data_IF_826112115435
#
_entry.id   IF_826112115435
#
_cell.length_a   1.000
_cell.length_b   1.000
_cell.length_c   1.000
_cell.angle_alpha   90.00
_cell.angle_beta   90.00
_cell.angle_gamma   90.00
#
_symmetry.space_group_name_H-M   'P 1'
#
loop_
_entity.id
_entity.type
_entity.pdbx_description
1 polymer ?
#
# COMPACT_ATOMS: atom_id res chain seq x y z
N UNK A 1 -7.68 4.92 16.49
CA UNK A 1 -7.00 5.39 17.46
C UNK A 1 -7.71 6.88 17.84
N UNK A 2 -7.36 7.45 18.81
CA UNK A 2 -7.35 8.64 19.46
C UNK A 2 -6.40 9.83 18.62
N UNK A 3 -6.49 11.11 18.73
CA UNK A 3 -5.97 11.77 17.51
C UNK A 3 -4.18 12.29 18.50
N UNK A 4 -3.84 11.83 19.59
CA UNK A 4 -2.93 11.91 20.34
C UNK A 4 -1.77 10.80 19.76
N UNK A 5 -2.49 10.31 19.95
CA UNK A 5 -1.77 8.84 19.80
C UNK A 5 -1.37 8.69 18.77
N UNK A 6 -2.05 9.41 17.38
CA UNK A 6 -1.51 9.32 15.84
C UNK A 6 -0.02 9.92 15.64
N UNK A 7 -0.53 11.57 16.09
CA UNK A 7 0.37 12.64 16.60
C UNK A 7 1.55 12.14 16.93
N UNK A 8 1.63 11.33 17.76
CA UNK A 8 2.79 10.73 18.58
C UNK A 8 3.38 9.75 17.93
N UNK A 9 2.95 8.82 17.33
CA UNK A 9 3.99 7.79 16.41
C UNK A 9 4.19 8.89 14.62
N UNK A 10 3.81 9.80 14.42
CA UNK A 10 3.96 10.80 13.24
C UNK A 10 5.41 11.41 13.92
N UNK A 11 5.26 12.06 15.18
CA UNK A 11 6.42 12.58 15.80
C UNK A 11 7.64 12.22 15.96
N UNK A 12 7.44 10.59 16.08
CA UNK A 12 8.45 9.85 16.41
C UNK A 12 9.26 9.10 15.25
N UNK A 13 8.89 9.20 14.19
CA UNK A 13 9.19 9.09 12.88
C UNK A 13 10.50 10.00 12.47
N UNK A 14 11.70 9.59 11.47
CA UNK A 14 12.17 10.62 10.96
C UNK A 14 11.88 11.58 10.47
N UNK A 15 11.95 12.73 10.69
CA UNK A 15 11.26 13.64 10.18
C UNK A 15 12.13 14.08 8.37
N UNK A 16 13.27 13.53 7.92
CA UNK A 16 13.91 13.16 6.68
C UNK A 16 13.17 12.63 5.94
N UNK A 17 13.73 12.27 4.79
CA UNK A 17 13.38 11.59 3.80
C UNK A 17 13.66 10.45 4.20
N UNK A 18 13.02 9.36 4.37
CA UNK A 18 12.58 7.72 4.66
C UNK A 18 12.84 7.49 3.29
N UNK A 19 13.19 6.48 2.71
CA UNK A 19 13.27 6.12 1.57
C UNK A 19 13.22 4.67 1.30
N UNK A 20 12.36 4.30 0.30
CA UNK A 20 12.11 3.11 0.01
C UNK A 20 12.12 2.66 -1.44
N UNK A 21 13.16 1.63 -2.28
CA UNK A 21 13.49 1.58 -3.04
C UNK A 21 12.19 0.35 -3.38
N UNK A 22 11.69 0.12 -4.72
CA UNK A 22 11.15 -0.94 -5.05
C UNK A 22 11.74 -1.59 -6.17
N UNK A 23 11.66 -2.82 -6.67
CA UNK A 23 11.26 -3.61 -7.77
C UNK A 23 10.25 -4.74 -7.97
N UNK A 24 9.79 -5.08 -9.27
CA UNK A 24 8.90 -6.00 -9.29
C UNK A 24 9.35 -7.21 -8.19
N UNK A 25 8.01 -7.99 -7.53
CA UNK A 25 8.30 -8.57 -6.81
C UNK A 25 9.10 -9.06 -5.18
N UNK A 26 9.69 -7.84 -4.94
CA UNK A 26 10.72 -7.35 -4.05
C UNK A 26 9.49 -7.74 -2.51
N UNK A 27 8.11 -7.52 -2.93
CA UNK A 27 7.42 -7.62 -1.57
C UNK A 27 7.71 -9.51 -1.36
N UNK A 28 7.65 -10.51 -2.02
CA UNK A 28 7.99 -11.44 -1.35
C UNK A 28 9.27 -11.93 -1.27
N UNK A 29 10.38 -10.98 -1.39
CA UNK A 29 11.60 -11.23 -0.38
C UNK A 29 11.54 -10.54 0.79
N UNK A 30 10.76 -9.83 1.31
CA UNK A 30 10.42 -8.69 2.37
C UNK A 30 9.59 -9.65 3.50
N UNK A 31 8.70 -10.19 2.84
CA UNK A 31 7.85 -11.07 3.48
C UNK A 31 8.74 -12.33 3.99
N UNK A 32 9.13 -12.99 3.46
CA UNK A 32 9.97 -14.12 3.67
C UNK A 32 11.45 -13.56 4.52
N UNK A 33 11.46 -12.80 4.36
CA UNK A 33 12.85 -12.16 5.46
C UNK A 33 12.30 -12.11 6.88
N UNK A 34 10.91 -11.44 6.65
CA UNK A 34 10.20 -11.45 7.94
C UNK A 34 9.88 -12.53 8.89
N UNK A 35 9.97 -13.71 7.87
CA UNK A 35 9.50 -15.12 8.47
C UNK A 35 10.79 -15.70 9.30
N UNK A 36 11.49 -15.00 8.59
CA UNK A 36 13.23 -15.91 8.95
C UNK A 36 13.99 -15.11 10.06
N UNK A 37 13.54 -15.65 11.37
CA UNK A 37 14.50 -15.15 12.46
C UNK A 37 15.75 -15.97 12.49
N UNK A 38 15.79 -16.93 11.97
CA UNK A 38 16.66 -18.30 12.16
C UNK A 38 16.74 -19.08 10.34
N UNK A 39 17.72 -20.00 10.71
CA UNK A 39 17.68 -20.54 9.26
C UNK A 39 16.73 -21.69 9.25
N UNK A 40 15.84 -21.68 8.38
CA UNK A 40 14.65 -22.49 7.38
C UNK A 40 15.02 -23.32 6.46
N UNK A 41 14.56 -24.78 6.84
CA UNK A 41 14.49 -25.62 5.69
C UNK A 41 14.15 -24.84 4.28
N UNK A 42 14.10 -25.00 3.38
CA UNK A 42 13.41 -24.69 1.74
C UNK A 42 11.64 -25.68 2.08
N UNK A 43 12.27 -27.24 2.38
CA UNK A 43 11.25 -28.00 2.50
C UNK A 43 9.98 -27.35 3.19
N UNK A 44 10.16 -26.87 4.96
CA UNK A 44 9.25 -26.70 5.34
C UNK A 44 8.37 -25.67 4.67
N UNK A 45 8.86 -24.64 4.24
CA UNK A 45 8.17 -23.01 3.91
C UNK A 45 7.65 -23.87 2.91
N UNK A 46 8.18 -24.88 1.83
CA UNK A 46 6.75 -25.35 0.97
C UNK A 46 5.66 -25.88 1.31
N UNK A 47 5.39 -26.49 2.66
CA UNK A 47 4.57 -26.58 3.41
C UNK A 47 3.35 -25.80 4.03
N UNK A 48 4.29 -24.83 4.09
CA UNK A 48 3.83 -23.07 4.93
C UNK A 48 2.42 -22.83 4.15
N UNK A 49 1.79 -21.77 4.90
CA UNK A 49 1.00 -20.52 4.07
C UNK A 49 1.16 -19.52 2.93
N UNK A 50 3.07 -19.71 2.99
CA UNK A 50 3.92 -18.84 2.17
C UNK A 50 4.43 -19.61 0.97
N UNK A 51 4.14 -20.92 1.00
CA UNK A 51 5.13 -21.70 -0.82
C UNK A 51 4.74 -20.85 -2.01
N UNK A 52 3.85 -20.16 -2.11
CA UNK A 52 3.65 -19.25 -3.21
C UNK A 52 4.50 -18.14 -3.30
N UNK A 53 5.53 -17.88 -2.26
CA UNK A 53 5.83 -16.95 -2.22
C UNK A 53 7.53 -17.19 -2.80
N UNK A 54 7.39 -18.62 -2.68
CA UNK A 54 8.92 -19.17 -3.40
C UNK A 54 8.88 -19.28 -4.87
N UNK A 55 7.56 -19.40 -5.71
CA UNK A 55 7.31 -19.62 -6.95
C UNK A 55 7.43 -18.10 -7.60
N UNK A 56 8.06 -17.10 -7.30
CA UNK A 56 7.92 -15.72 -7.90
C UNK A 56 9.16 -15.97 -8.39
N UNK A 57 9.60 -15.04 -9.79
CA UNK A 57 10.73 -15.06 -10.35
C UNK A 57 12.04 -14.89 -9.79
N UNK A 58 11.93 -13.35 -9.26
CA UNK A 58 12.75 -13.39 -8.30
C UNK A 58 13.55 -14.75 -6.72
N UNK A 59 12.71 -15.03 -6.21
CA UNK A 59 12.77 -16.10 -5.17
C UNK A 59 13.09 -16.84 -5.88
N UNK A 60 12.85 -17.80 -7.11
CA UNK A 60 13.29 -18.69 -8.04
C UNK A 60 14.46 -18.51 -7.72
N UNK A 61 15.01 -17.54 -8.47
CA UNK A 61 16.36 -17.13 -9.07
C UNK A 61 17.40 -17.02 -7.75
N UNK A 62 17.06 -16.37 -6.46
CA UNK A 62 17.56 -16.27 -5.21
C UNK A 62 17.64 -17.96 -4.89
N UNK A 63 16.98 -18.88 -4.81
CA UNK A 63 16.95 -20.07 -4.38
C UNK A 63 18.24 -20.87 -5.15
N UNK A 64 17.96 -20.62 -6.59
CA UNK A 64 18.85 -21.22 -7.54
C UNK A 64 20.08 -20.95 -7.44
N UNK A 65 20.63 -20.15 -6.48
CA UNK A 65 21.89 -19.48 -6.12
C UNK A 65 22.32 -20.39 -4.54
N UNK A 66 21.36 -20.71 -3.83
CA UNK A 66 21.52 -21.08 -2.59
C UNK A 66 22.09 -22.38 -2.42
N UNK A 67 23.25 -23.10 -2.26
CA UNK A 67 23.61 -24.34 -2.22
C UNK A 67 23.36 -25.19 -1.11
N UNK A 68 22.71 -24.80 0.26
CA UNK A 68 22.28 -25.36 1.09
C UNK A 68 21.24 -25.83 1.36
N UNK A 69 19.81 -25.48 0.50
CA UNK A 69 19.10 -26.10 0.84
C UNK A 69 18.11 -25.22 2.44
N UNK A 70 19.06 -24.64 3.17
CA UNK A 70 18.28 -23.73 4.20
C UNK A 70 18.21 -22.29 3.65
N UNK A 71 17.50 -21.49 4.53
CA UNK A 71 17.10 -20.09 3.54
C UNK A 71 17.52 -19.35 5.42
N UNK A 72 18.24 -17.74 4.82
CA UNK A 72 18.06 -16.85 6.02
C UNK A 72 17.90 -15.73 5.61
N UNK A 73 17.21 -14.76 6.48
CA UNK A 73 17.16 -13.38 6.10
C UNK A 73 18.08 -12.55 5.43
N UNK A 74 19.49 -12.72 5.53
CA UNK A 74 20.56 -12.37 4.74
C UNK A 74 20.22 -12.60 2.97
N UNK A 75 19.95 -14.00 2.85
CA UNK A 75 19.81 -14.36 1.45
C UNK A 75 19.01 -13.31 0.61
N UNK A 76 18.02 -13.04 1.19
CA UNK A 76 16.89 -12.27 0.64
C UNK A 76 17.03 -10.51 0.70
N UNK A 77 17.75 -10.39 2.04
CA UNK A 77 18.01 -8.77 1.59
C UNK A 77 18.80 -8.16 1.34
N UNK A 78 20.20 -9.25 0.73
CA UNK A 78 21.11 -8.73 -0.28
C UNK A 78 20.67 -8.87 -2.30
N UNK A 79 19.19 -9.29 -2.43
CA UNK A 79 18.80 -9.08 -3.46
C UNK A 79 18.78 -7.75 -4.24
N UNK A 80 18.54 -7.76 -4.99
CA UNK A 80 18.56 -6.05 -5.92
C UNK A 80 18.61 -6.85 -7.28
N UNK A 81 17.45 -6.46 -7.81
CA UNK A 81 16.57 -5.74 -9.30
C UNK A 81 16.60 -4.74 -10.12
N UNK A 82 16.54 -4.81 -11.29
CA UNK A 82 16.63 -3.67 -12.26
C UNK A 82 15.47 -4.31 -13.27
N UNK A 83 14.47 -3.06 -13.67
CA UNK A 83 14.82 -1.83 -12.88
C UNK A 83 13.67 -1.29 -11.49
N UNK A 84 14.86 -0.54 -10.45
CA UNK A 84 14.37 0.04 -9.15
C UNK A 84 13.70 1.63 -9.42
N UNK A 85 12.73 1.37 -8.57
CA UNK A 85 12.27 2.44 -8.22
C UNK A 85 12.18 2.91 -6.98
N UNK A 86 12.67 4.39 -6.79
CA UNK A 86 12.92 4.64 -5.55
C UNK A 86 11.30 5.73 -5.08
N UNK A 87 10.87 5.35 -3.96
CA UNK A 87 9.84 6.38 -3.52
C UNK A 87 10.49 6.69 -2.05
N UNK A 88 10.00 7.84 -1.58
CA UNK A 88 9.48 8.78 -0.20
C UNK A 88 8.31 8.15 0.57
N UNK A 89 8.73 7.91 1.59
CA UNK A 89 7.56 7.46 2.74
C UNK A 89 7.56 8.89 4.09
N UNK A 90 6.07 9.07 3.67
CA UNK A 90 5.58 9.89 4.59
C UNK A 90 4.35 9.82 5.71
N UNK A 91 4.08 9.93 6.98
CA UNK A 91 3.16 10.07 7.47
C UNK A 91 2.15 11.01 7.57
N UNK A 92 0.84 11.07 7.71
CA UNK A 92 -0.32 11.90 7.85
C UNK A 92 -1.22 11.32 8.45
N UNK A 93 -2.22 11.87 9.03
CA UNK A 93 -3.40 11.48 9.89
C UNK A 93 -4.85 11.09 8.80
N UNK A 94 -5.86 10.10 9.31
CA UNK A 94 -7.22 10.34 8.27
C UNK A 94 -7.90 10.17 9.24
N UNK A 95 -9.44 10.77 9.19
CA UNK A 95 -10.24 10.70 10.15
C UNK A 95 -11.07 11.30 11.01
N UNK A 96 -11.93 10.96 12.17
CA UNK A 96 -12.41 11.82 13.22
C UNK A 96 -13.27 10.88 13.52
N UNK A 97 -14.57 11.63 14.22
CA UNK A 97 -16.03 10.65 15.41
C UNK A 97 -16.71 10.56 14.38
N UNK A 98 -16.87 11.34 12.88
CA UNK A 98 -17.86 11.09 12.28
C UNK A 98 -17.85 9.95 10.70
N UNK A 99 -18.01 8.49 11.54
CA UNK A 99 -17.49 7.33 10.99
C UNK A 99 -17.98 7.58 9.51
N UNK A 100 -19.79 8.12 9.27
CA UNK A 100 -19.99 8.27 7.48
C UNK A 100 -19.20 8.68 6.59
N UNK A 101 -18.89 10.04 6.86
CA UNK A 101 -18.36 10.98 5.92
C UNK A 101 -16.49 10.56 6.12
N UNK A 102 -16.11 9.80 7.51
CA UNK A 102 -14.75 9.41 6.92
C UNK A 102 -14.55 7.80 6.87
N UNK A 103 -15.40 7.20 6.39
CA UNK A 103 -15.88 5.88 5.96
C UNK A 103 -14.42 5.40 6.51
N UNK A 104 -14.32 5.24 7.72
CA UNK A 104 -13.92 4.41 8.75
C UNK A 104 -14.72 3.17 9.35
N UNK A 105 -13.95 1.99 10.17
CA UNK A 105 -14.42 0.98 10.49
C UNK A 105 -14.71 1.58 11.89
N UNK A 106 -14.22 2.43 12.66
CA UNK A 106 -14.52 2.91 14.02
C UNK A 106 -14.23 4.58 14.71
N UNK A 107 -15.01 5.57 14.71
CA UNK A 107 -14.78 6.77 15.33
C UNK A 107 -13.21 7.10 15.86
N UNK A 108 -12.62 8.01 15.56
CA UNK A 108 -10.95 8.21 15.88
C UNK A 108 -10.39 8.10 14.51
N UNK A 109 -9.30 8.17 14.54
CA UNK A 109 -7.92 8.37 13.62
C UNK A 109 -7.00 7.34 12.86
N UNK A 110 -6.94 7.15 12.05
CA UNK A 110 -6.16 6.39 11.20
C UNK A 110 -4.97 6.95 10.95
N UNK A 111 -3.53 6.15 10.59
CA UNK A 111 -2.49 6.64 10.96
C UNK A 111 -2.62 6.32 8.92
N UNK A 112 -1.88 7.38 7.83
CA UNK A 112 -1.82 7.27 6.67
C UNK A 112 -0.11 7.10 6.61
N UNK A 113 -0.22 5.99 5.87
CA UNK A 113 1.22 5.85 5.14
C UNK A 113 1.22 6.59 4.05
N UNK A 114 2.12 7.25 3.05
CA UNK A 114 2.35 7.84 2.02
C UNK A 114 3.48 7.57 1.20
N UNK A 115 3.39 6.84 0.02
CA UNK A 115 4.20 6.47 -0.89
C UNK A 115 3.94 7.61 -1.97
N UNK A 116 5.30 8.08 -1.65
CA UNK A 116 5.11 9.32 -2.65
C UNK A 116 6.87 9.20 -3.79
N UNK A 117 6.45 9.95 -5.04
CA UNK A 117 7.25 9.82 -6.09
C UNK A 117 8.87 10.55 -5.31
N UNK A 118 9.65 9.62 -6.01
CA UNK A 118 11.16 10.48 -6.34
C UNK A 118 11.34 11.07 -7.15
N UNK A 119 12.60 12.09 -6.83
CA UNK A 119 12.86 12.70 -8.43
C UNK A 119 12.92 12.31 -9.78
N UNK A 120 12.96 10.48 -9.86
CA UNK A 120 12.97 9.61 -10.98
C UNK A 120 11.88 10.00 -11.47
N UNK A 121 10.70 10.55 -11.03
CA UNK A 121 9.44 11.15 -11.68
C UNK A 121 9.30 11.78 -11.67
N UNK A 122 9.29 12.82 -11.12
CA UNK A 122 9.08 14.62 -9.95
C UNK A 122 9.68 15.06 -11.49
N UNK A 123 11.12 14.97 -12.25
CA UNK A 123 11.68 15.71 -12.88
C UNK A 123 11.46 15.59 -14.60
N UNK A 124 10.93 14.14 -15.00
CA UNK A 124 9.95 14.36 -16.64
C UNK A 124 8.37 14.58 -16.43
N UNK A 125 7.96 14.02 -15.33
CA UNK A 125 6.85 14.75 -15.02
C UNK A 125 6.58 16.36 -15.14
N UNK A 126 7.39 17.28 -14.82
CA UNK A 126 7.28 18.77 -15.02
C UNK A 126 8.22 18.86 -16.12
N UNK A 127 8.83 18.26 -16.74
CA UNK A 127 9.47 18.71 -18.39
C UNK A 127 8.67 18.64 -18.85
N UNK A 128 7.79 17.33 -18.98
CA UNK A 128 6.95 16.56 -20.14
C UNK A 128 5.42 17.36 -19.93
N UNK A 129 4.73 17.58 -18.57
CA UNK A 129 3.71 18.27 -18.78
C UNK A 129 3.56 20.07 -18.17
N UNK A 130 4.61 20.42 -17.29
CA UNK A 130 4.58 21.60 -16.73
C UNK A 130 3.28 21.72 -15.97
N UNK A 131 3.20 21.01 -15.23
CA UNK A 131 1.80 21.73 -14.35
C UNK A 131 1.98 22.77 -13.83
N UNK A 132 0.51 23.67 -13.91
CA UNK A 132 0.03 24.87 -13.43
C UNK A 132 -0.75 25.21 -11.96
N UNK A 133 -1.30 23.97 -11.94
CA UNK A 133 -1.94 23.98 -11.12
C UNK A 133 -1.22 22.57 -9.75
N UNK A 134 -1.51 22.35 -8.72
CA UNK A 134 -1.02 21.49 -7.78
C UNK A 134 -2.01 19.73 -7.58
N UNK A 135 -3.34 20.50 -8.00
CA UNK A 135 -4.20 19.22 -8.48
C UNK A 135 -4.49 18.60 -9.28
N UNK A 136 -3.39 18.52 -10.19
CA UNK A 136 -3.86 17.79 -11.48
C UNK A 136 -4.03 16.39 -11.99
N UNK A 137 -3.54 15.16 -10.71
CA UNK A 137 -3.98 14.09 -10.24
C UNK A 137 -4.18 13.64 -9.22
N UNK A 138 -4.63 14.86 -8.22
CA UNK A 138 -4.76 14.41 -6.86
C UNK A 138 -6.17 14.86 -6.51
N UNK A 139 -7.15 14.15 -5.47
CA UNK A 139 -8.14 14.81 -4.78
C UNK A 139 -8.12 15.27 -3.56
N UNK A 140 -7.80 16.69 -3.26
CA UNK A 140 -7.30 17.79 -1.91
C UNK A 140 -7.99 16.99 -0.78
N UNK A 141 -9.25 16.49 -0.94
CA UNK A 141 -9.69 16.29 0.21
C UNK A 141 -9.07 14.59 0.85
N UNK A 142 -8.47 14.18 0.25
CA UNK A 142 -8.03 13.02 0.20
C UNK A 142 -6.32 13.08 1.14
N UNK A 143 -5.89 12.06 2.05
CA UNK A 143 -4.71 12.50 2.78
C UNK A 143 -3.25 11.74 1.82
N UNK A 144 -3.12 13.30 0.90
CA UNK A 144 -1.80 13.13 0.20
C UNK A 144 -1.11 14.03 0.96
N UNK A 145 0.37 14.25 0.32
CA UNK A 145 1.44 14.94 0.69
C UNK A 145 1.19 16.75 0.98
N UNK A 146 1.07 17.31 1.86
CA UNK A 146 0.97 19.22 1.35
C UNK A 146 1.91 19.57 1.41
N UNK A 147 2.12 20.71 0.45
CA UNK A 147 3.20 21.17 1.05
C UNK A 147 3.54 22.08 2.45
N UNK A 148 4.60 22.43 2.44
CA UNK A 148 4.58 22.86 3.81
C UNK A 148 4.35 22.10 4.97
N UNK A 149 4.14 20.77 4.76
CA UNK A 149 4.34 19.79 5.97
C UNK A 149 5.30 19.13 6.17
N UNK A 150 5.98 18.70 5.12
CA UNK A 150 7.57 18.81 5.51
C UNK A 150 8.47 20.00 5.08
N UNK A 151 9.71 19.90 4.99
CA UNK A 151 10.76 20.64 4.39
C UNK A 151 11.40 19.91 2.89
N UNK A 152 10.39 19.07 2.71
CA UNK A 152 10.35 18.64 1.23
C UNK A 152 8.87 18.49 0.48
N UNK A 153 8.49 18.61 -0.52
CA UNK A 153 7.47 18.24 -1.34
C UNK A 153 7.65 17.48 -2.37
N UNK A 154 7.08 16.07 -2.30
CA UNK A 154 6.71 15.40 -3.49
C UNK A 154 5.07 15.05 -3.34
N UNK A 155 4.79 14.82 -5.12
CA UNK A 155 3.43 14.33 -5.34
C UNK A 155 3.54 12.39 -4.65
N UNK A 156 2.00 12.47 -4.64
CA UNK A 156 1.74 11.22 -3.51
C UNK A 156 1.69 10.20 -5.06
N UNK A 157 1.95 9.14 -5.47
CA UNK A 157 1.39 7.79 -6.03
C UNK A 157 0.33 7.35 -5.37
N UNK A 158 0.61 6.83 -3.90
CA UNK A 158 -0.41 5.84 -3.05
C UNK A 158 -0.19 5.97 -1.45
N UNK A 159 -1.35 5.95 -0.93
CA UNK A 159 -1.89 5.95 0.11
C UNK A 159 -1.71 4.87 0.89
N UNK A 160 -2.37 4.44 1.78
CA UNK A 160 -2.68 3.43 3.08
C UNK A 160 -3.39 3.85 4.38
N UNK A 161 -4.42 3.47 4.61
CA UNK A 161 -4.88 4.05 5.82
C UNK A 161 -4.89 2.85 6.89
N UNK A 162 -4.16 2.90 8.40
CA UNK A 162 -3.88 1.88 9.05
C UNK A 162 -4.51 2.29 10.39
N UNK A 163 -5.62 1.81 11.09
CA UNK A 163 -5.75 1.81 11.98
C UNK A 163 -5.40 0.65 13.40
N UNK A 164 -4.86 0.97 14.21
CA UNK A 164 -4.22 -0.36 15.19
C UNK A 164 -4.52 -0.25 16.30
N UNK A 165 -3.85 -1.14 17.25
CA UNK A 165 -3.75 -1.09 18.48
C UNK A 165 -2.75 -1.71 19.44
N UNK A 166 -1.42 -1.11 19.83
CA UNK A 166 -0.42 -2.04 20.40
C UNK A 166 -0.88 -2.76 21.40
N UNK A 167 -1.94 -2.75 22.35
CA UNK A 167 -2.40 -3.69 23.26
C UNK A 167 -2.65 -5.06 23.05
N UNK A 168 -2.85 -5.32 22.01
CA UNK A 168 -3.80 -6.54 21.26
C UNK A 168 -2.43 -6.91 19.91
N UNK A 169 -1.42 -6.12 19.81
CA UNK A 169 -0.32 -6.52 18.61
C UNK A 169 -1.15 -6.77 17.71
N UNK A 170 -2.28 -5.57 16.87
CA UNK A 170 -2.95 -5.95 15.91
C UNK A 170 -2.90 -4.29 15.14
N UNK A 171 -2.51 -4.70 13.71
CA UNK A 171 -3.48 -3.54 12.78
C UNK A 171 -4.23 -3.94 12.05
N UNK A 172 -5.29 -3.22 11.42
CA UNK A 172 -6.24 -2.86 10.11
C UNK A 172 -5.57 -2.01 9.00
N UNK A 173 -5.37 -2.50 7.83
CA UNK A 173 -4.98 -1.94 6.69
C UNK A 173 -6.96 -1.85 6.12
N UNK A 174 -7.27 -0.93 6.72
CA UNK A 174 -8.97 -0.17 6.35
C UNK A 174 -8.51 -0.20 4.68
N UNK A 175 -8.12 0.44 3.98
CA UNK A 175 -7.82 0.46 2.35
C UNK A 175 -6.30 1.00 2.28
N UNK A 176 -6.04 0.39 0.76
CA UNK A 176 -5.04 1.26 -0.22
C UNK A 176 -5.28 2.00 -1.25
N UNK A 177 -5.22 3.20 -1.85
CA UNK A 177 -5.59 3.93 -3.41
C UNK A 177 -4.51 4.41 -3.44
N UNK A 178 -4.40 4.77 -4.74
CA UNK A 178 -3.74 5.22 -5.70
C UNK A 178 -4.37 6.93 -6.59
N UNK A 179 -4.89 7.74 -5.62
CA UNK A 179 -5.47 9.00 -6.45
C UNK A 179 -4.90 9.15 -7.92
N UNK A 180 -3.71 9.50 -7.79
CA UNK A 180 -2.72 9.36 -9.15
C UNK A 180 -2.80 8.55 -9.79
N UNK A 181 -2.57 7.36 -9.85
CA UNK A 181 -3.49 6.14 -10.94
C UNK A 181 -4.33 6.62 -11.64
N UNK A 182 -5.52 6.32 -10.74
CA UNK A 182 -7.32 6.74 -10.97
C UNK A 182 -7.15 8.04 -12.21
N UNK A 183 -6.81 8.88 -11.50
CA UNK A 183 -7.49 10.86 -12.23
C UNK A 183 -6.25 10.32 -13.55
N UNK A 184 -5.03 9.93 -13.55
CA UNK A 184 -4.23 10.27 -15.02
C UNK A 184 -4.62 9.30 -16.04
N UNK A 185 -5.57 7.98 -15.48
CA UNK A 185 -5.98 7.65 -16.20
C UNK A 185 -6.93 7.83 -16.92
N UNK A 186 -7.96 8.29 -15.85
CA UNK A 186 -9.16 9.21 -15.96
C UNK A 186 -8.86 10.39 -17.99
N UNK A 187 -8.27 11.11 -17.31
CA UNK A 187 -7.93 12.16 -17.95
C UNK A 187 -7.37 11.51 -19.38
N UNK A 188 -6.13 10.43 -19.58
CA UNK A 188 -5.87 9.48 -20.56
C UNK A 188 -7.07 9.48 -21.69
N UNK A 189 -8.01 8.37 -20.99
CA UNK A 189 -9.32 8.34 -21.53
C UNK A 189 -9.88 9.51 -22.24
N UNK A 190 -9.87 10.77 -21.52
CA UNK A 190 -10.94 11.53 -22.49
C UNK A 190 -9.99 12.04 -23.28
N UNK A 191 -8.54 11.87 -22.95
CA UNK A 191 -7.95 12.71 -24.57
C UNK A 191 -7.93 11.91 -25.70
N UNK A 192 -8.18 10.26 -25.22
CA UNK A 192 -7.78 8.84 -26.64
C UNK A 192 -9.68 9.08 -27.12
N UNK A 193 -10.62 9.83 -26.17
CA UNK A 193 -11.93 9.65 -26.98
C UNK A 193 -12.37 10.98 -27.46
N UNK A 194 -11.73 12.20 -27.72
CA UNK A 194 -12.00 13.14 -28.02
C UNK A 194 -11.23 12.83 -29.35
N UNK A 195 -12.18 13.37 -30.71
CA UNK A 195 -11.94 13.10 -32.16
C UNK A 195 -10.50 13.80 -32.86
N UNK A 196 -9.79 12.42 -33.40
CA UNK A 196 -8.56 13.08 -33.92
C UNK A 196 -8.37 14.54 -35.08
N UNK A 197 -9.93 14.91 -35.68
CA UNK A 197 -9.83 15.84 -36.57
C UNK A 197 -9.73 17.25 -36.13
N UNK A 198 -9.57 17.42 -34.97
CA UNK A 198 -9.50 18.62 -34.51
C UNK A 198 -8.02 19.24 -33.80
N UNK A 199 -7.22 19.94 -34.35
CA UNK A 199 -5.64 19.98 -33.42
C UNK A 199 -6.38 20.35 -31.79
N UNK A 200 -6.12 19.73 -31.11
CA UNK A 200 -6.91 19.83 -29.69
C UNK A 200 -5.87 20.59 -28.79
N UNK A 201 -5.67 21.66 -28.88
CA UNK A 201 -5.85 22.15 -27.89
C UNK A 201 -7.10 22.18 -26.54
N UNK A 202 -7.03 21.06 -26.01
CA UNK A 202 -7.30 20.48 -25.23
C UNK A 202 -6.31 21.42 -24.11
N UNK A 203 -6.82 22.56 -23.45
CA UNK A 203 -6.13 23.23 -22.70
C UNK A 203 -6.78 21.87 -21.23
N UNK A 204 -5.82 21.40 -20.93
CA UNK A 204 -5.77 19.90 -20.05
C UNK A 204 -5.64 20.83 -18.62
N UNK A 205 -6.76 21.20 -17.81
CA UNK A 205 -6.99 22.24 -16.77
C UNK A 205 -5.38 21.41 -15.99
N UNK A 206 -4.49 22.65 -15.79
CA UNK A 206 -3.67 21.98 -14.46
C UNK A 206 -2.24 22.02 -15.38
N UNK A 207 -2.44 22.07 -16.56
CA UNK A 207 -0.88 21.84 -17.52
C UNK A 207 -0.49 22.96 -18.63
N UNK A 208 0.76 22.91 -18.83
CA UNK A 208 0.99 23.45 -20.02
C UNK A 208 1.07 22.93 -21.30
N UNK A 209 1.23 21.36 -21.33
CA UNK A 209 2.11 20.62 -21.99
C UNK A 209 0.21 20.22 -22.84
N UNK A 210 0.86 19.81 -23.83
CA UNK A 210 -0.55 19.34 -24.82
C UNK A 210 -0.49 17.91 -24.52
N UNK A 211 -1.60 17.33 -25.56
CA UNK A 211 -2.23 15.95 -25.93
C UNK A 211 -0.92 14.53 -25.58
N UNK A 212 -0.06 14.73 -25.97
CA UNK A 212 1.22 14.31 -26.93
C UNK A 212 1.77 14.77 -25.71
N UNK A 213 2.28 15.25 -25.18
CA UNK A 213 2.81 15.33 -23.82
C UNK A 213 1.88 14.59 -22.78
N UNK A 214 1.11 14.78 -22.83
CA UNK A 214 0.08 13.68 -21.57
C UNK A 214 0.36 11.86 -21.82
N UNK A 215 -0.43 11.91 -23.18
CA UNK A 215 0.14 10.31 -23.81
C UNK A 215 1.82 9.59 -23.47
N UNK A 216 2.86 10.93 -23.79
CA UNK A 216 4.10 10.31 -23.66
C UNK A 216 4.29 10.15 -22.04
N UNK A 217 3.93 10.82 -21.59
CA UNK A 217 4.22 10.80 -19.82
C UNK A 217 3.44 9.46 -19.25
N UNK A 218 2.17 9.56 -19.94
CA UNK A 218 1.67 8.37 -19.01
C UNK A 218 2.51 6.55 -19.85
N UNK A 219 2.99 6.93 -21.19
CA UNK A 219 3.31 5.90 -21.75
C UNK A 219 4.70 5.42 -21.31
N UNK A 220 6.00 6.35 -21.36
CA UNK A 220 6.96 6.27 -20.59
C UNK A 220 7.56 6.43 -19.34
N UNK A 221 6.49 7.57 -18.76
CA UNK A 221 6.96 7.92 -17.16
C UNK A 221 6.05 6.53 -16.18
N UNK A 222 4.96 6.76 -16.26
CA UNK A 222 3.72 6.41 -15.53
C UNK A 222 3.37 5.16 -15.60
N UNK A 223 3.61 4.71 -17.22
CA UNK A 223 3.74 2.77 -16.95
C UNK A 223 4.13 2.39 -16.10
N UNK A 224 5.36 2.48 -16.22
CA UNK A 224 5.64 1.40 -15.06
C UNK A 224 5.32 1.51 -13.58
N UNK A 225 4.60 2.81 -12.86
CA UNK A 225 4.53 2.57 -11.79
C UNK A 225 2.93 2.17 -11.22
N UNK A 226 2.00 2.49 -12.51
CA UNK A 226 0.72 1.62 -12.53
C UNK A 226 1.00 0.38 -12.79
N UNK A 227 1.58 -0.78 -13.36
CA UNK A 227 2.15 -2.31 -12.69
C UNK A 227 2.54 -2.45 -11.22
N UNK A 228 2.82 -1.82 -10.38
CA UNK A 228 4.03 -1.89 -9.42
C UNK A 228 3.52 -0.95 -7.83
N UNK A 229 2.28 -0.20 -8.18
CA UNK A 229 2.06 0.95 -6.92
C UNK A 229 1.24 0.21 -6.24
N UNK A 230 0.55 -0.99 -6.25
CA UNK A 230 -0.46 -1.43 -5.49
C UNK A 230 0.73 -2.59 -5.03
N UNK A 231 1.27 -3.29 -5.32
CA UNK A 231 2.42 -4.49 -4.65
C UNK A 231 3.42 -3.50 -4.17
N UNK A 232 3.99 -2.32 -4.48
CA UNK A 232 4.80 -1.62 -3.69
C UNK A 232 4.13 -0.83 -2.44
N UNK A 233 3.62 -0.28 -2.44
CA UNK A 233 2.47 -0.02 -1.73
C UNK A 233 1.94 -0.54 -0.07
N UNK A 234 1.43 -1.63 -0.60
CA UNK A 234 0.97 -2.86 0.39
C UNK A 234 2.56 -3.52 1.16
N UNK A 235 3.72 -3.63 0.03
CA UNK A 235 4.72 -4.03 0.68
C UNK A 235 5.37 -2.64 1.86
N UNK A 236 5.44 -1.27 1.15
CA UNK A 236 5.62 -0.73 2.49
C UNK A 236 5.55 -0.69 3.44
N UNK A 237 3.49 -0.59 3.41
CA UNK A 237 2.50 -0.66 4.72
C UNK A 237 3.26 -1.81 5.42
N UNK A 238 3.16 -3.37 4.94
CA UNK A 238 3.45 -4.17 5.64
C UNK A 238 5.35 -3.85 6.38
N UNK A 239 5.74 -3.63 5.90
CA UNK A 239 7.58 -3.33 6.49
C UNK A 239 6.90 -2.07 7.53
N UNK A 240 6.44 -1.06 7.50
CA UNK A 240 6.07 0.12 8.35
C UNK A 240 5.69 -0.50 9.66
N UNK A 241 4.29 -1.49 9.31
CA UNK A 241 3.92 -2.05 10.36
C UNK A 241 4.30 -3.15 11.29
N UNK A 242 5.77 -4.04 10.53
CA UNK A 242 6.21 -5.02 11.44
C UNK A 242 7.35 -4.40 11.99
N UNK A 243 8.16 -3.52 10.80
CA UNK A 243 9.98 -3.23 10.98
C UNK A 243 9.51 -1.96 12.01
N UNK A 244 8.92 -1.08 11.90
CA UNK A 244 8.98 -0.18 12.46
C UNK A 244 8.11 0.49 13.28
N UNK A 245 6.63 -0.39 13.67
CA UNK A 245 5.72 -0.17 14.97
C UNK A 245 5.59 -1.63 15.31
N UNK A 246 6.57 -2.59 14.77
CA UNK A 246 6.13 -3.89 15.89
C UNK A 246 5.51 -4.53 15.89
N UNK A 247 4.31 -4.40 15.17
CA UNK A 247 2.83 -4.92 15.21
C UNK A 247 3.24 -6.43 14.40
N UNK A 248 2.28 -7.36 14.56
CA UNK A 248 2.36 -9.00 13.58
C UNK A 248 1.31 -9.63 13.31
N UNK A 249 -0.21 -9.21 13.91
CA UNK A 249 -1.10 -9.62 13.61
C UNK A 249 -1.77 -8.47 12.80
N UNK A 250 -1.69 -8.40 11.62
CA UNK A 250 -2.19 -7.72 10.32
C UNK A 250 -3.79 -8.33 9.75
N UNK A 251 -4.39 -7.26 9.89
CA UNK A 251 -5.64 -7.49 9.44
C UNK A 251 -5.97 -6.67 7.96
N UNK A 252 -6.49 -7.43 7.06
CA UNK A 252 -7.22 -6.36 6.01
C UNK A 252 -8.51 -6.70 5.30
N UNK A 253 -9.54 -5.24 5.05
CA UNK A 253 -10.97 -5.86 5.04
C UNK A 253 -10.94 -7.07 3.65
N UNK A 254 -12.07 -7.72 3.99
CA UNK A 254 -12.97 -8.26 2.62
C UNK A 254 -13.37 -6.94 2.01
N UNK A 255 -13.86 -7.35 0.37
CA UNK A 255 -14.61 -6.52 -0.26
C UNK A 255 -15.84 -6.12 0.39
N UNK A 256 -16.52 -6.91 0.56
CA UNK A 256 -17.90 -6.98 1.23
C UNK A 256 -18.43 -6.70 2.35
N UNK A 257 -16.63 -6.92 3.17
CA UNK A 257 -17.16 -6.60 4.87
C UNK A 257 -16.64 -5.06 5.39
N UNK A 258 -15.42 -4.63 4.57
CA UNK A 258 -15.36 -3.22 3.84
C UNK A 258 -16.28 -2.32 3.78
N UNK A 259 -16.78 -3.14 2.74
CA UNK A 259 -17.85 -1.97 2.05
C UNK A 259 -19.27 -1.64 2.95
N UNK A 260 -19.93 -2.73 3.28
CA UNK A 260 -20.54 -2.75 4.49
C UNK A 260 -20.23 -2.34 5.65
N UNK A 261 -19.07 -1.95 6.20
CA UNK A 261 -18.61 -1.50 7.49
C UNK A 261 -18.39 -0.01 6.86
N UNK A 262 -17.67 0.81 6.02
CA UNK A 262 -17.47 1.66 5.40
C UNK A 262 -17.96 2.85 4.78
N UNK A 263 -19.40 2.17 4.60
CA UNK A 263 -19.98 2.67 3.08
C UNK A 263 -19.52 3.53 1.94
N UNK A 264 -18.79 2.76 1.27
CA UNK A 264 -18.05 2.92 0.41
C UNK A 264 -17.67 1.90 -0.39
N UNK A 265 -17.54 2.42 -2.02
CA UNK A 265 -17.60 1.25 -3.06
C UNK A 265 -15.66 1.23 -3.64
N UNK A 266 -14.84 0.46 -3.24
CA UNK A 266 -13.10 0.75 -3.33
C UNK A 266 -12.99 -0.56 -4.60
N UNK A 267 -12.01 -0.27 -5.44
CA UNK A 267 -11.69 -1.46 -6.98
C UNK A 267 -11.79 -2.60 -5.92
N UNK A 268 -12.31 -3.31 -6.59
CA UNK A 268 -12.46 -5.13 -5.81
C UNK A 268 -11.47 -5.71 -5.65
N UNK A 269 -10.38 -5.65 -7.03
CA UNK A 269 -8.93 -6.20 -7.41
C UNK A 269 -8.22 -5.73 -5.80
N UNK A 270 -8.18 -4.92 -5.55
CA UNK A 270 -7.43 -4.31 -4.56
C UNK A 270 -8.02 -5.39 -3.26
N UNK A 271 -9.25 -5.58 -2.87
CA UNK A 271 -9.46 -6.03 -1.93
C UNK A 271 -9.60 -7.97 -2.05
N UNK A 272 -9.12 -8.28 -3.15
CA UNK A 272 -9.56 -9.95 -3.67
C UNK A 272 -8.42 -10.63 -4.20
N UNK A 273 -7.39 -9.79 -4.84
CA UNK A 273 -6.26 -10.22 -5.61
C UNK A 273 -4.84 -10.16 -4.75
N UNK A 274 -4.58 -8.57 -4.19
CA UNK A 274 -3.78 -8.13 -3.74
C UNK A 274 -3.34 -8.79 -2.41
N UNK A 275 -5.02 -9.26 -1.53
CA UNK A 275 -4.46 -9.81 0.07
C UNK A 275 -3.75 -11.24 0.02
N UNK A 276 -4.21 -11.78 -0.98
CA UNK A 276 -4.09 -13.70 -1.65
C UNK A 276 -2.79 -13.82 -2.21
N UNK A 277 -2.20 -12.46 -2.99
CA UNK A 277 -0.55 -11.99 -2.91
C UNK A 277 0.47 -12.11 -2.23
N UNK A 278 -0.02 -11.41 -1.12
CA UNK A 278 0.44 -11.66 0.09
C UNK A 278 0.29 -12.61 0.96
N UNK A 279 -0.09 -13.70 0.97
CA UNK A 279 0.05 -14.70 2.10
C UNK A 279 -1.31 -14.62 2.85
N UNK A 280 -2.26 -13.44 2.88
CA UNK A 280 -3.13 -13.32 3.45
C UNK A 280 -4.44 -14.26 3.29
N UNK A 281 -4.48 -15.06 4.80
CA UNK A 281 -5.65 -16.09 4.82
C UNK A 281 -7.46 -15.56 4.92
N UNK A 282 -7.81 -16.30 4.54
CA UNK A 282 -9.67 -15.78 5.05
C UNK A 282 -9.61 -16.13 6.95
N UNK A 283 -10.24 -15.02 7.16
CA UNK A 283 -10.48 -15.51 8.86
C UNK A 283 -11.99 -14.67 8.88
N UNK A 284 -12.85 -15.67 9.87
CA UNK A 284 -13.93 -14.77 9.95
C UNK A 284 -13.59 -14.33 11.83
N UNK A 285 -12.26 -13.82 12.59
CA UNK A 285 -12.09 -13.60 13.49
C UNK A 285 -12.03 -11.87 12.93
N UNK A 286 -12.54 -11.11 13.44
CA UNK A 286 -12.73 -9.20 13.14
C UNK A 286 -11.45 -8.66 14.32
N UNK A 287 -10.48 -8.21 14.55
CA UNK A 287 -9.38 -7.22 15.30
C UNK A 287 -10.28 -7.06 16.40
N UNK A 288 -9.28 -7.52 17.62
CA UNK A 288 -10.03 -7.68 18.95
C UNK A 288 -10.06 -6.29 19.42
N UNK A 289 -9.84 -5.09 18.77
CA UNK A 289 -10.09 -3.53 19.43
C UNK A 289 -11.19 -3.26 19.03
N UNK A 290 -11.42 -3.65 16.83
CA UNK A 290 -12.86 -3.49 16.84
C UNK A 290 -14.19 -4.33 17.58
N UNK A 291 -13.38 -5.08 17.96
CA UNK A 291 -15.22 -5.85 18.63
C UNK A 291 -15.15 -5.48 20.28
N UNK A 292 -14.21 -4.28 20.60
CA UNK A 292 -14.44 -3.53 21.94
C UNK A 292 -15.66 -2.57 21.98
N UNK A 293 -15.93 -2.46 20.43
CA UNK A 293 -17.00 -1.42 20.45
C UNK A 293 -18.34 -1.82 19.92
N UNK A 294 -19.03 -1.10 20.71
CA UNK A 294 -20.80 -1.79 20.82
C UNK A 294 -21.53 -2.08 19.41
N UNK A 295 -20.67 -0.53 18.49
CA UNK A 295 -21.41 -0.04 17.05
C UNK A 295 -20.87 -0.77 16.61
N UNK A 296 -19.29 -1.25 16.20
CA UNK A 296 -18.72 -1.83 15.63
C UNK A 296 -19.60 -3.63 15.70
N UNK A 297 -19.78 -4.10 16.78
CA UNK A 297 -20.74 -5.11 17.01
C UNK A 297 -21.82 -5.30 16.27
N UNK A 298 -22.68 -3.84 16.48
CA UNK A 298 -23.99 -4.09 15.88
C UNK A 298 -24.23 -4.29 14.47
N UNK A 299 -23.03 -2.98 14.18
CA UNK A 299 -23.05 -3.28 12.24
C UNK A 299 -22.78 -4.79 11.93
N UNK A 300 -21.77 -5.44 12.18
CA UNK A 300 -21.22 -6.90 12.40
C UNK A 300 -22.13 -7.82 12.11
N UNK A 301 -23.11 -7.89 12.61
CA UNK A 301 -24.45 -8.53 13.39
C UNK A 301 -25.48 -8.48 11.67
N UNK A 302 -25.38 -7.52 11.06
CA UNK A 302 -26.41 -6.94 9.79
C UNK A 302 -25.40 -7.38 8.29
N UNK A 303 -24.23 -7.48 8.61
CA UNK A 303 -23.31 -8.15 7.48
C UNK A 303 -23.71 -9.52 6.82
N UNK A 304 -23.95 -10.05 6.33
CA UNK A 304 -23.73 -11.25 5.46
C UNK A 304 -22.78 -12.14 5.71
N UNK A 305 -22.07 -13.09 6.12
CA UNK A 305 -20.91 -13.57 6.22
C UNK A 305 -19.81 -12.89 5.93
N UNK A 306 -19.38 -12.08 7.12
CA UNK A 306 -18.65 -11.08 7.48
C UNK A 306 -16.83 -11.93 7.57
N UNK A 307 -15.89 -11.42 6.39
CA UNK A 307 -14.65 -11.79 6.82
C UNK A 307 -13.73 -11.16 6.33
N UNK A 308 -12.43 -11.04 7.19
CA UNK A 308 -11.39 -10.38 6.75
C UNK A 308 -10.19 -11.28 6.48
N UNK A 309 -8.87 -10.28 5.71
CA UNK A 309 -8.13 -11.33 5.72
C UNK A 309 -6.87 -11.19 6.96
N UNK A 310 -5.93 -12.02 7.05
CA UNK A 310 -5.47 -12.16 8.26
C UNK A 310 -3.69 -12.63 7.50
N UNK A 311 -2.86 -11.56 8.00
CA UNK A 311 -1.40 -12.03 8.07
C UNK A 311 -0.79 -12.16 9.16
N UNK A 312 0.01 -13.11 9.32
CA UNK A 312 0.46 -13.34 11.00
C UNK A 312 1.82 -13.43 10.81
N UNK A 313 2.34 -12.25 11.27
CA UNK A 313 3.76 -12.39 10.74
C UNK A 313 4.44 -12.73 12.17
N UNK A 314 4.17 -13.82 13.00
CA UNK A 314 4.60 -14.09 14.32
C UNK A 314 5.34 -15.47 14.10
N UNK A 315 6.27 -15.84 14.96
CA UNK A 315 7.37 -16.18 14.91
C UNK A 315 6.82 -18.09 14.98
N UNK A 316 5.47 -18.03 15.16
CA UNK A 316 5.15 -19.60 15.36
C UNK A 316 4.62 -20.57 14.60
N UNK A 317 4.47 -19.89 13.18
CA UNK A 317 3.90 -20.66 12.25
C UNK A 317 4.76 -22.06 11.43
N UNK A 318 6.34 -21.43 11.40
CA UNK A 318 6.47 -22.52 11.18
C UNK A 318 7.32 -23.84 11.61
N UNK A 319 6.88 -23.49 12.93
CA UNK A 319 7.77 -24.31 13.94
C UNK A 319 6.36 -25.31 14.43
N UNK A 320 5.03 -25.68 14.00
CA UNK A 320 3.77 -26.18 14.46
C UNK A 320 3.67 -27.22 13.26
N UNK A 321 5.04 -27.63 12.71
CA UNK A 321 4.99 -29.01 11.43
C UNK A 321 5.40 -30.09 12.44
N UNK A 322 5.88 -30.67 13.34
CA UNK A 322 6.44 -31.76 13.54
C UNK A 322 5.37 -32.49 14.77
#
# INVERSE_FOLDING_TARGET
>A
MDKDSVNEIIACLPQGKTRFDYFKDRYALILLSHLLEHEIKVADLKRSAYARLLERPVVKKTLATASTGWLNRYLFNMVWDKPTYTFLLTLSTWGGYQRTWQQTSRPGYNLVLQLNFSNQHEQPYRQLLKPTTESMFKCNGHPIMKRGQRNFFRETLAWARIDLDFKDDEALIEEIQSDWIRESQEKLREVLTSNDNEPLEIFIDGMEGDSQHLKKYFNEILKPYTQLWDEAMLTATLHFIHDELGIHNIFYHSYETGCAIKKCQPPRSLYTQLPRQFCFHPTLEAPQFLQRITKFRQAMKKIDHPFWYKLDLTKKELYHAH
#
